data_IF_160626170166
#
_entry.id   IF_160626170166
#
_cell.length_a   1.000
_cell.length_b   1.000
_cell.length_c   1.000
_cell.angle_alpha   90.00
_cell.angle_beta   90.00
_cell.angle_gamma   90.00
#
_symmetry.space_group_name_H-M   'P 1'
#
loop_
_entity.id
_entity.type
_entity.pdbx_description
1 polymer ?
#
# COMPACT_ATOMS: atom_id res chain seq x y z
N UNK A 1 -10.14 -57.16 18.53
CA UNK A 1 -9.03 -57.33 19.85
C UNK A 1 -8.09 -58.19 19.35
N UNK A 2 -7.10 -58.99 19.91
CA UNK A 2 -6.46 -57.96 20.97
C UNK A 2 -5.07 -57.62 20.55
N UNK A 3 -4.48 -56.45 20.99
CA UNK A 3 -3.46 -56.30 22.22
C UNK A 3 -1.82 -56.82 21.91
N UNK A 4 -1.00 -56.49 21.46
CA UNK A 4 0.39 -55.76 22.26
C UNK A 4 1.30 -54.75 21.53
N UNK A 5 1.48 -54.07 21.88
CA UNK A 5 2.79 -53.77 23.31
C UNK A 5 4.14 -54.21 22.75
N UNK A 6 5.26 -53.44 23.32
CA UNK A 6 5.74 -51.92 23.60
C UNK A 6 7.18 -52.25 23.85
N UNK A 7 7.70 -50.62 23.52
CA UNK A 7 9.39 -50.35 24.12
C UNK A 7 9.14 -48.69 23.94
N UNK A 8 9.64 -48.39 25.18
CA UNK A 8 9.99 -46.85 25.25
C UNK A 8 11.43 -46.76 25.80
N UNK A 9 12.45 -45.56 25.04
CA UNK A 9 13.42 -44.83 26.19
C UNK A 9 13.49 -43.68 25.63
N UNK A 10 13.76 -42.73 26.38
CA UNK A 10 14.08 -41.83 26.58
C UNK A 10 15.46 -41.05 26.35
N UNK A 11 16.28 -39.62 26.71
CA UNK A 11 17.21 -38.98 25.72
C UNK A 11 18.21 -39.48 26.95
N UNK A 12 19.38 -38.74 26.26
CA UNK A 12 20.86 -38.64 26.65
C UNK A 12 21.67 -37.35 26.31
N UNK A 13 21.86 -36.80 27.66
CA UNK A 13 22.10 -35.36 27.64
C UNK A 13 23.53 -35.09 27.11
N UNK A 14 23.94 -34.18 26.85
CA UNK A 14 25.61 -33.93 26.75
C UNK A 14 25.78 -31.89 26.46
N UNK A 15 25.35 -31.22 27.38
CA UNK A 15 26.53 -30.83 27.93
C UNK A 15 26.66 -29.46 27.09
N UNK A 16 27.14 -28.25 28.44
CA UNK A 16 27.60 -26.92 28.09
C UNK A 16 28.42 -26.49 28.60
N UNK A 17 29.52 -26.79 27.74
CA UNK A 17 30.55 -26.08 28.36
C UNK A 17 31.36 -24.68 28.44
N UNK A 18 31.71 -24.01 29.37
CA UNK A 18 31.87 -22.87 29.57
C UNK A 18 33.51 -22.16 29.97
N UNK A 19 34.10 -21.52 29.34
CA UNK A 19 35.45 -20.40 29.29
C UNK A 19 35.12 -19.17 29.75
N UNK A 20 35.77 -18.84 30.41
CA UNK A 20 36.19 -17.22 31.25
C UNK A 20 37.76 -17.14 30.96
N UNK A 21 37.47 -15.13 30.67
CA UNK A 21 39.20 -15.44 30.31
C UNK A 21 39.63 -13.67 30.79
N UNK A 22 39.66 -13.24 31.27
CA UNK A 22 40.46 -11.97 31.78
C UNK A 22 41.94 -12.33 31.37
N UNK A 23 42.90 -11.54 31.63
CA UNK A 23 43.45 -10.04 32.01
C UNK A 23 43.96 -8.77 31.50
N UNK A 24 44.43 -7.63 31.63
CA UNK A 24 44.36 -6.14 32.12
C UNK A 24 44.39 -5.35 31.47
N UNK A 25 44.23 -3.89 31.57
CA UNK A 25 45.15 -2.74 31.73
C UNK A 25 45.94 -2.14 30.33
N UNK A 26 46.45 -0.94 29.62
CA UNK A 26 45.82 0.10 30.58
C UNK A 26 46.40 1.68 29.48
N UNK A 27 45.93 2.65 29.69
CA UNK A 27 46.97 3.91 28.70
C UNK A 27 46.35 5.09 28.67
N UNK A 28 46.39 5.95 29.58
CA UNK A 28 46.67 7.69 29.77
C UNK A 28 46.56 8.71 28.59
N UNK A 29 45.71 9.38 28.18
CA UNK A 29 46.00 11.25 28.62
C UNK A 29 47.16 11.83 27.66
N UNK A 30 46.73 13.18 27.93
CA UNK A 30 45.87 13.85 28.80
C UNK A 30 45.71 15.13 27.82
N UNK A 31 45.33 16.13 28.87
CA UNK A 31 44.41 17.81 28.15
C UNK A 31 44.82 18.78 28.19
N UNK A 32 44.66 19.51 27.77
CA UNK A 32 44.82 21.49 28.19
C UNK A 32 43.48 22.48 27.81
N UNK A 33 43.24 23.06 28.52
CA UNK A 33 42.41 24.17 28.83
C UNK A 33 42.97 25.35 28.58
N UNK A 34 42.48 26.87 28.02
CA UNK A 34 41.71 27.52 28.08
C UNK A 34 40.63 28.69 27.19
N UNK A 35 39.91 29.33 28.26
CA UNK A 35 39.30 30.51 27.78
C UNK A 35 39.42 31.30 26.73
N UNK A 36 38.45 31.81 26.25
CA UNK A 36 37.50 33.12 26.32
C UNK A 36 36.62 33.22 25.69
N UNK A 37 35.73 34.32 26.09
CA UNK A 37 34.44 35.48 25.25
C UNK A 37 33.43 34.79 24.67
N UNK A 38 32.24 35.36 25.93
CA UNK A 38 31.24 35.51 25.15
C UNK A 38 30.51 36.02 23.91
N UNK A 39 29.38 36.06 23.70
CA UNK A 39 28.44 36.29 23.06
C UNK A 39 26.94 35.81 23.32
N UNK A 40 25.96 36.43 24.27
CA UNK A 40 24.33 35.74 24.26
C UNK A 40 23.29 36.56 23.16
N UNK A 41 23.85 36.19 21.98
CA UNK A 41 22.70 36.16 20.98
C UNK A 41 21.68 35.64 21.30
N UNK A 42 20.64 36.06 21.79
CA UNK A 42 19.27 35.69 21.73
C UNK A 42 18.09 35.58 20.61
N UNK A 43 18.67 34.45 19.63
CA UNK A 43 18.08 34.55 18.22
C UNK A 43 16.66 34.20 18.60
N UNK A 44 15.93 34.82 18.44
CA UNK A 44 14.14 34.61 18.25
C UNK A 44 13.76 33.71 17.47
N UNK A 45 12.33 32.67 17.98
CA UNK A 45 12.17 31.72 17.81
C UNK A 45 11.16 31.58 16.36
N UNK A 46 12.03 32.37 15.70
CA UNK A 46 10.99 33.05 14.18
C UNK A 46 10.96 32.11 13.59
N UNK A 47 11.08 30.68 13.39
CA UNK A 47 11.45 29.49 12.74
C UNK A 47 10.29 29.04 12.46
N UNK A 48 9.52 29.30 13.78
CA UNK A 48 7.78 28.61 13.94
C UNK A 48 6.44 29.32 13.53
N UNK A 49 6.83 30.07 12.20
CA UNK A 49 5.55 30.78 11.85
C UNK A 49 4.77 29.42 10.72
N UNK A 50 3.78 28.95 11.80
CA UNK A 50 3.11 28.26 10.94
C UNK A 50 1.91 28.71 10.13
N UNK A 51 2.49 29.11 9.00
CA UNK A 51 1.77 29.87 8.11
C UNK A 51 1.18 28.90 6.77
N UNK A 52 0.90 27.79 7.03
CA UNK A 52 0.46 26.83 6.60
C UNK A 52 -0.98 27.32 5.78
N UNK A 53 -1.43 28.15 5.78
CA UNK A 53 -2.36 28.86 4.85
C UNK A 53 -1.79 30.01 3.77
N UNK A 54 -0.29 30.20 4.20
CA UNK A 54 0.17 30.55 2.92
C UNK A 54 0.68 29.99 2.08
N UNK A 55 0.64 28.54 2.22
CA UNK A 55 0.48 28.02 1.25
C UNK A 55 -0.02 28.15 -0.02
N UNK A 56 0.63 28.50 -1.23
CA UNK A 56 0.37 29.05 -2.27
C UNK A 56 -0.83 28.31 -2.85
N UNK A 57 -1.87 28.52 -3.02
CA UNK A 57 -2.75 27.37 -3.60
C UNK A 57 -2.91 27.32 -4.92
N UNK A 58 -1.80 26.96 -5.54
CA UNK A 58 -2.14 26.52 -7.01
C UNK A 58 -3.41 25.48 -7.59
N UNK A 59 -4.33 26.31 -8.23
CA UNK A 59 -5.09 25.96 -8.11
C UNK A 59 -5.24 25.15 -9.81
N UNK A 60 -4.53 24.04 -9.23
CA UNK A 60 -4.90 23.30 -10.75
C UNK A 60 -6.12 22.18 -11.17
N UNK A 61 -6.88 22.66 -11.89
CA UNK A 61 -7.67 21.84 -12.70
C UNK A 61 -7.19 21.00 -12.90
N UNK A 62 -8.06 19.70 -12.27
CA UNK A 62 -8.08 18.18 -12.83
C UNK A 62 -8.76 17.75 -13.39
N UNK A 63 -8.46 16.69 -14.31
CA UNK A 63 -9.76 15.49 -15.03
C UNK A 63 -9.29 14.11 -14.65
N UNK A 64 -10.47 14.07 -15.12
CA UNK A 64 -10.55 12.09 -14.91
C UNK A 64 -10.29 11.06 -15.94
N UNK A 65 -9.32 10.93 -16.16
CA UNK A 65 -7.90 10.05 -17.56
C UNK A 65 -8.84 8.63 -17.66
N UNK A 66 -8.89 7.90 -18.24
CA UNK A 66 -8.25 6.52 -18.37
C UNK A 66 -7.33 6.02 -18.06
N UNK A 67 -7.30 5.01 -17.32
CA UNK A 67 -5.81 4.50 -17.11
C UNK A 67 -4.78 4.33 -18.21
N UNK A 68 -3.89 4.93 -18.51
CA UNK A 68 -2.70 4.20 -19.04
C UNK A 68 -1.70 3.34 -18.58
N UNK A 69 -0.78 2.86 -19.58
CA UNK A 69 0.85 2.32 -18.92
C UNK A 69 1.80 3.43 -18.54
N UNK A 70 1.61 4.71 -19.03
CA UNK A 70 2.64 6.02 -17.98
C UNK A 70 2.03 5.59 -16.78
N UNK A 71 0.82 5.55 -16.44
CA UNK A 71 0.37 5.88 -14.92
C UNK A 71 1.17 5.60 -13.69
N UNK A 72 1.64 4.01 -14.38
CA UNK A 72 2.11 2.93 -13.36
C UNK A 72 3.13 3.66 -11.81
N UNK A 73 4.03 4.77 -12.58
CA UNK A 73 4.90 5.07 -11.96
C UNK A 73 4.47 6.12 -10.64
N UNK A 74 3.09 6.46 -11.20
CA UNK A 74 2.03 7.41 -10.01
C UNK A 74 1.24 6.67 -9.55
N UNK A 75 0.85 5.61 -10.51
CA UNK A 75 0.06 4.88 -9.10
C UNK A 75 0.83 3.88 -8.23
N UNK A 76 2.10 3.51 -8.24
CA UNK A 76 2.77 3.06 -7.41
C UNK A 76 3.38 4.10 -5.95
N UNK A 77 3.39 5.22 -6.82
CA UNK A 77 3.52 6.59 -5.42
C UNK A 77 2.45 6.44 -4.63
N UNK A 78 1.13 6.10 -5.28
CA UNK A 78 -0.32 6.75 -4.58
C UNK A 78 -0.51 4.78 -3.42
N UNK A 79 -0.28 3.89 -4.30
CA UNK A 79 -0.30 2.35 -3.80
C UNK A 79 0.35 2.01 -2.13
N UNK A 80 1.50 2.97 -2.22
CA UNK A 80 2.88 2.71 -1.35
C UNK A 80 2.05 3.80 0.19
N UNK A 81 0.78 4.34 -0.27
CA UNK A 81 0.76 5.65 0.86
C UNK A 81 -0.54 4.46 1.57
N UNK A 82 -1.37 3.47 0.72
CA UNK A 82 -2.56 2.66 0.84
C UNK A 82 -1.77 1.60 1.80
N UNK A 83 -0.86 1.11 0.97
CA UNK A 83 0.14 -0.43 1.46
C UNK A 83 0.94 -0.40 2.63
N UNK A 84 0.98 1.01 3.20
CA UNK A 84 2.08 1.12 3.87
C UNK A 84 2.33 0.64 5.05
N UNK A 85 3.71 -0.16 4.96
CA UNK A 85 4.47 -0.85 5.66
C UNK A 85 3.58 -2.51 6.03
N UNK A 86 3.33 -2.83 4.78
CA UNK A 86 2.71 -3.97 4.23
C UNK A 86 4.18 -4.59 2.90
N UNK A 87 3.89 -5.81 2.79
CA UNK A 87 4.63 -6.65 1.59
C UNK A 87 3.88 -6.43 -0.19
N UNK A 88 3.20 -5.79 0.29
CA UNK A 88 2.13 -5.49 -1.68
C UNK A 88 3.40 -5.47 -2.20
N UNK A 89 3.11 -6.25 -3.55
CA UNK A 89 3.83 -5.72 -4.54
C UNK A 89 2.95 -4.60 -5.22
N UNK A 90 3.43 -3.02 -4.93
CA UNK A 90 2.78 -1.61 -5.47
C UNK A 90 2.89 -2.01 -6.97
N UNK A 91 4.06 -2.56 -7.41
CA UNK A 91 4.49 -2.47 -9.03
C UNK A 91 3.28 -3.08 -9.95
N UNK A 92 3.19 -4.64 -9.55
CA UNK A 92 2.27 -5.72 -10.09
C UNK A 92 0.98 -5.10 -9.66
N UNK A 93 0.28 -4.19 -8.72
CA UNK A 93 -0.99 -3.62 -8.30
C UNK A 93 -1.34 -2.90 -9.36
N UNK A 94 -0.32 -2.10 -9.86
CA UNK A 94 -0.34 -0.93 -10.40
C UNK A 94 -0.55 -1.34 -12.21
N UNK A 95 -0.10 -2.20 -12.36
CA UNK A 95 0.00 -2.80 -13.99
C UNK A 95 -1.20 -3.54 -13.64
N UNK A 96 -1.78 -4.20 -12.81
CA UNK A 96 -3.08 -4.86 -12.70
C UNK A 96 -4.39 -3.71 -12.74
N UNK A 97 -4.09 -2.62 -12.32
CA UNK A 97 -5.11 -1.70 -12.42
C UNK A 97 -5.56 -0.81 -14.19
N UNK A 98 -4.04 -0.79 -14.75
CA UNK A 98 -4.04 -0.04 -15.67
C UNK A 98 -4.20 -1.50 -17.12
N UNK A 99 -4.27 -2.54 -16.79
CA UNK A 99 -4.86 -3.52 -17.29
C UNK A 99 -6.27 -3.89 -17.31
N UNK A 100 -7.18 -3.47 -16.27
CA UNK A 100 -8.42 -2.83 -16.14
C UNK A 100 -8.82 -2.05 -17.44
N UNK A 101 -8.17 -0.85 -18.02
CA UNK A 101 -8.38 0.11 -18.54
C UNK A 101 -9.30 0.04 -19.83
N UNK A 102 -10.66 0.49 -20.08
CA UNK A 102 -10.64 1.93 -19.29
C UNK A 102 -11.90 1.49 -17.93
N UNK A 103 -11.85 0.51 -17.18
CA UNK A 103 -12.60 0.66 -15.84
C UNK A 103 -11.97 1.18 -15.04
N UNK A 104 -12.23 2.74 -14.80
CA UNK A 104 -12.06 3.32 -13.60
C UNK A 104 -11.57 4.63 -14.09
N UNK A 105 -11.01 5.62 -13.32
CA UNK A 105 -9.79 6.92 -13.68
C UNK A 105 -9.03 6.68 -12.82
N UNK A 106 -7.49 7.96 -13.59
CA UNK A 106 -6.98 8.51 -12.89
C UNK A 106 -6.99 9.81 -12.52
N UNK A 107 -6.94 10.73 -11.63
CA UNK A 107 -7.06 12.22 -11.94
C UNK A 107 -5.33 12.52 -11.87
N UNK A 108 -5.02 13.53 -12.98
CA UNK A 108 -4.44 14.16 -13.24
C UNK A 108 -4.46 15.72 -13.70
N UNK A 109 -3.62 16.70 -13.76
CA UNK A 109 -4.07 17.97 -13.96
C UNK A 109 -4.29 18.04 -15.48
N UNK A 110 -5.65 18.98 -15.81
CA UNK A 110 -6.28 19.56 -17.37
C UNK A 110 -5.48 19.47 -18.10
N UNK A 111 -4.11 20.71 -18.06
CA UNK A 111 -3.35 20.94 -18.61
C UNK A 111 -2.11 20.57 -18.81
N UNK A 112 -0.75 20.30 -19.57
CA UNK A 112 0.50 19.65 -19.38
C UNK A 112 1.30 20.95 -18.95
N UNK A 113 1.58 20.27 -18.00
CA UNK A 113 2.47 21.28 -16.81
C UNK A 113 3.94 20.60 -17.34
N UNK A 114 4.75 22.10 -17.53
CA UNK A 114 5.76 22.15 -18.65
C UNK A 114 6.84 21.96 -17.48
N UNK A 115 6.85 21.65 -16.06
CA UNK A 115 7.96 20.90 -15.43
C UNK A 115 8.01 19.38 -15.87
N UNK A 116 9.04 18.99 -16.75
CA UNK A 116 9.52 17.66 -16.84
C UNK A 116 9.59 16.45 -15.66
N UNK A 117 9.81 16.76 -14.23
CA UNK A 117 9.45 15.71 -13.33
C UNK A 117 7.50 16.14 -13.19
N UNK A 118 7.02 16.27 -13.86
CA UNK A 118 5.35 15.85 -13.49
C UNK A 118 4.74 15.36 -14.55
N UNK A 119 5.09 15.08 -15.19
CA UNK A 119 4.63 14.50 -16.59
C UNK A 119 3.58 13.18 -16.49
N UNK A 120 3.75 12.52 -15.09
CA UNK A 120 3.39 11.52 -14.99
C UNK A 120 2.87 11.37 -13.61
N UNK A 121 2.70 12.43 -12.76
CA UNK A 121 2.36 12.89 -11.60
C UNK A 121 0.15 12.30 -11.68
N UNK A 122 0.04 11.27 -10.84
CA UNK A 122 -1.03 10.75 -10.59
C UNK A 122 -1.42 11.25 -9.26
N UNK A 123 -2.98 12.50 -8.89
CA UNK A 123 -2.77 12.73 -7.41
C UNK A 123 -4.55 12.14 -7.29
N UNK A 124 -4.60 10.70 -7.90
CA UNK A 124 -5.80 9.68 -6.93
C UNK A 124 -6.48 8.70 -8.32
N UNK A 125 -6.75 7.94 -7.88
CA UNK A 125 -7.24 6.85 -8.48
C UNK A 125 -8.78 6.46 -8.73
N UNK A 126 -9.86 5.58 -9.57
CA UNK A 126 -10.49 5.34 -9.08
C UNK A 126 -11.00 3.60 -9.72
N UNK A 127 -10.76 2.94 -9.22
CA UNK A 127 -10.62 1.49 -10.27
C UNK A 127 -11.36 0.50 -9.31
N UNK A 128 -10.91 -0.53 -9.73
CA UNK A 128 -11.61 -1.89 -9.34
C UNK A 128 -10.34 -3.21 -9.77
N UNK A 129 -9.54 -3.81 -8.65
CA UNK A 129 -8.51 -4.80 -9.03
C UNK A 129 -9.35 -6.19 -8.90
N UNK A 130 -9.33 -6.73 -9.22
CA UNK A 130 -9.69 -8.35 -9.46
C UNK A 130 -8.74 -8.78 -8.00
N UNK A 131 -9.76 -9.60 -6.94
CA UNK A 131 -9.61 -10.46 -6.66
C UNK A 131 -9.82 -12.09 -6.77
N UNK A 132 -8.69 -12.91 -6.30
CA UNK A 132 -9.19 -14.69 -6.53
C UNK A 132 -8.41 -14.79 -7.65
N UNK A 133 -7.14 -14.27 -8.51
CA UNK A 133 -6.43 -14.88 -9.43
C UNK A 133 -5.17 -15.14 -8.62
N UNK A 134 -4.07 -15.91 -9.77
CA UNK A 134 -2.74 -16.28 -9.17
C UNK A 134 -1.82 -15.37 -8.61
N UNK A 135 -2.19 -14.47 -8.78
CA UNK A 135 -0.98 -13.45 -8.57
C UNK A 135 -0.47 -13.33 -7.61
N UNK A 136 0.93 -12.93 -6.88
CA UNK A 136 0.94 -12.81 -5.67
C UNK A 136 0.67 -11.68 -4.74
N UNK A 137 0.55 -10.41 -5.07
CA UNK A 137 0.07 -9.21 -4.76
C UNK A 137 -1.62 -10.03 -4.44
N UNK A 138 -2.32 -10.29 -5.23
CA UNK A 138 -3.62 -10.95 -4.78
C UNK A 138 -3.52 -11.57 -3.24
N UNK A 139 -2.93 -12.45 -3.08
CA UNK A 139 -2.37 -13.77 -1.87
C UNK A 139 -2.24 -12.67 -0.37
N UNK A 140 -1.39 -11.63 -1.13
CA UNK A 140 -0.87 -10.69 -0.48
C UNK A 140 -1.66 -9.41 0.46
N UNK A 141 -2.70 -9.18 -0.49
CA UNK A 141 -4.24 -8.21 0.33
C UNK A 141 -5.03 -9.20 0.78
N UNK A 142 -4.95 -10.31 0.40
CA UNK A 142 -6.05 -10.95 0.85
C UNK A 142 -5.47 -11.66 2.45
N UNK A 143 -4.24 -11.94 2.84
CA UNK A 143 -3.67 -12.24 4.16
C UNK A 143 -3.65 -11.02 4.67
N UNK A 144 -3.33 -9.58 4.30
CA UNK A 144 -3.14 -8.26 4.91
C UNK A 144 -4.33 -7.51 5.54
N UNK A 145 -6.06 -8.10 4.42
CA UNK A 145 -7.62 -8.51 5.02
C UNK A 145 -7.72 -9.22 6.06
N UNK A 146 -7.04 -9.72 6.04
CA UNK A 146 -7.46 -11.32 6.77
C UNK A 146 -6.43 -11.19 8.61
N UNK A 147 -5.50 -10.73 8.29
CA UNK A 147 -4.83 -10.57 9.25
C UNK A 147 -5.01 -9.64 10.12
N UNK A 148 -5.85 -8.23 9.41
CA UNK A 148 -6.11 -6.98 9.87
C UNK A 148 -7.93 -7.43 10.95
N UNK A 149 -8.43 -8.44 10.42
CA UNK A 149 -9.83 -9.07 10.70
C UNK A 149 -9.63 -9.68 11.58
N UNK A 150 -8.42 -10.71 12.12
CA UNK A 150 -8.61 -11.35 12.78
C UNK A 150 -7.85 -11.08 14.26
N UNK A 151 -7.62 -9.55 14.35
CA UNK A 151 -6.54 -8.81 15.22
C UNK A 151 -7.98 -7.79 15.97
N UNK A 152 -8.93 -7.35 14.94
CA UNK A 152 -10.19 -6.35 15.45
C UNK A 152 -11.22 -6.78 15.04
N UNK A 153 -11.84 -7.65 14.20
CA UNK A 153 -12.95 -7.72 14.46
C UNK A 153 -13.71 -9.17 14.37
N UNK A 154 -14.84 -9.23 14.60
CA UNK A 154 -16.01 -10.41 14.93
C UNK A 154 -15.88 -11.45 14.59
N UNK A 155 -15.93 -12.71 14.75
CA UNK A 155 -15.61 -14.48 14.16
C UNK A 155 -15.99 -14.26 13.07
N UNK A 156 -17.24 -13.56 12.94
CA UNK A 156 -18.65 -13.91 11.57
C UNK A 156 -18.14 -12.72 10.59
N UNK A 157 -17.24 -11.55 10.85
CA UNK A 157 -16.53 -10.38 10.27
C UNK A 157 -15.63 -11.46 9.45
N UNK A 158 -14.47 -11.90 10.23
CA UNK A 158 -13.39 -12.78 9.77
C UNK A 158 -13.94 -14.10 9.09
N UNK A 159 -15.16 -14.70 8.94
CA UNK A 159 -15.84 -15.60 8.04
C UNK A 159 -15.78 -15.20 7.06
N UNK A 160 -16.74 -14.13 6.60
CA UNK A 160 -17.02 -13.21 5.73
C UNK A 160 -15.77 -12.89 4.89
N UNK A 161 -14.60 -12.87 5.26
CA UNK A 161 -13.46 -12.61 4.66
C UNK A 161 -12.98 -13.85 4.01
N UNK A 162 -12.89 -14.80 5.15
CA UNK A 162 -12.45 -16.14 4.51
C UNK A 162 -13.44 -16.33 3.29
N UNK A 163 -14.77 -16.38 3.59
CA UNK A 163 -15.71 -16.82 2.40
C UNK A 163 -15.27 -16.21 1.17
N UNK A 164 -15.36 -14.67 0.88
CA UNK A 164 -14.55 -13.52 -0.29
C UNK A 164 -13.31 -14.41 -0.36
N UNK A 165 -12.06 -14.47 -0.09
CA UNK A 165 -10.96 -14.31 -0.29
C UNK A 165 -10.20 -16.14 -0.73
N UNK A 166 -11.41 -17.14 -0.40
CA UNK A 166 -11.40 -18.63 -0.82
C UNK A 166 -12.20 -18.96 -1.58
N UNK A 167 -12.93 -18.22 -2.23
CA UNK A 167 -13.78 -18.37 -2.71
C UNK A 167 -13.33 -19.07 -4.71
N UNK A 168 -13.59 -19.93 -4.74
CA UNK A 168 -13.27 -20.58 -5.95
C UNK A 168 -14.22 -21.04 -7.35
N UNK A 169 -15.43 -20.20 -6.84
CA UNK A 169 -16.32 -20.56 -7.81
C UNK A 169 -16.03 -19.45 -8.72
N UNK A 170 -15.76 -19.48 -10.45
CA UNK A 170 -15.32 -18.77 -11.39
C UNK A 170 -16.65 -18.02 -11.51
N UNK A 171 -17.80 -18.03 -11.28
CA UNK A 171 -18.70 -17.57 -11.58
C UNK A 171 -18.90 -16.33 -10.54
N UNK A 172 -18.37 -15.98 -9.43
CA UNK A 172 -18.43 -15.12 -8.91
C UNK A 172 -16.95 -14.34 -8.45
N UNK A 173 -16.54 -13.99 -9.32
CA UNK A 173 -15.17 -12.57 -9.29
C UNK A 173 -15.12 -11.24 -8.26
N UNK A 174 -14.90 -11.50 -7.31
CA UNK A 174 -14.35 -10.45 -6.00
C UNK A 174 -13.45 -9.10 -6.81
N UNK A 175 -13.68 -8.14 -6.48
CA UNK A 175 -13.01 -6.84 -6.21
C UNK A 175 -12.91 -6.31 -5.66
N UNK A 176 -11.54 -5.47 -5.50
CA UNK A 176 -10.80 -4.48 -4.55
C UNK A 176 -11.68 -3.07 -5.08
N UNK A 177 -11.95 -2.62 -4.62
CA UNK A 177 -12.82 -0.66 -4.87
C UNK A 177 -11.40 -0.21 -4.50
N UNK A 178 -10.46 0.64 -5.61
CA UNK A 178 -9.08 1.52 -5.10
C UNK A 178 -10.29 2.77 -5.29
N UNK A 179 -9.86 3.70 -4.20
CA UNK A 179 -10.47 4.85 -4.79
C UNK A 179 -9.50 5.74 -3.76
N UNK A 180 -8.76 6.16 -3.97
CA UNK A 180 -7.71 6.93 -3.26
C UNK A 180 -7.73 8.50 -3.81
N UNK A 181 -7.52 9.68 -3.56
CA UNK A 181 -7.22 10.96 -3.31
C UNK A 181 -6.28 11.81 -2.82
N UNK A 182 -5.99 13.16 -3.16
CA UNK A 182 -5.35 13.77 -1.96
C UNK A 182 -6.28 14.55 -1.45
N UNK A 183 -5.50 15.04 0.15
CA UNK A 183 -6.78 15.34 1.20
C UNK A 183 -7.85 16.89 0.78
N UNK A 184 -7.43 17.07 -0.17
CA UNK A 184 -7.79 18.80 -0.56
C UNK A 184 -8.28 18.54 -2.37
N UNK A 185 -8.98 17.39 -2.61
CA UNK A 185 -8.99 17.37 -4.57
C UNK A 185 -10.61 16.99 -4.19
N UNK A 186 -10.98 18.14 -5.20
CA UNK A 186 -11.91 18.86 -5.53
C UNK A 186 -13.42 17.63 -5.80
N UNK A 187 -14.69 17.76 -5.34
CA UNK A 187 -15.44 16.94 -4.66
C UNK A 187 -16.38 16.88 -6.33
N UNK A 188 -16.14 18.21 -7.10
CA UNK A 188 -17.34 18.06 -8.39
C UNK A 188 -16.35 17.22 -9.19
N UNK A 189 -15.76 16.46 -9.30
CA UNK A 189 -14.63 15.24 -10.30
C UNK A 189 -14.50 14.47 -9.90
N UNK A 190 -14.85 14.10 -7.95
CA UNK A 190 -14.87 13.00 -7.77
C UNK A 190 -16.54 12.11 -7.81
N UNK A 191 -17.32 12.61 -7.37
CA UNK A 191 -18.49 12.32 -7.98
C UNK A 191 -19.15 11.73 -9.29
N UNK A 192 -18.78 12.22 -10.36
CA UNK A 192 -19.28 12.05 -11.16
C UNK A 192 -18.21 10.67 -11.76
N UNK A 193 -17.16 10.66 -11.29
CA UNK A 193 -16.24 9.66 -11.78
C UNK A 193 -16.35 8.20 -11.30
N UNK A 194 -17.40 8.32 -10.14
CA UNK A 194 -18.41 6.86 -10.25
C UNK A 194 -19.23 6.44 -11.40
N UNK A 195 -19.06 7.34 -11.89
CA UNK A 195 -19.96 6.94 -13.76
C UNK A 195 -19.26 6.02 -14.46
N UNK A 196 -17.84 6.06 -14.24
CA UNK A 196 -17.22 4.93 -15.08
C UNK A 196 -17.52 4.05 -15.03
N UNK A 197 -17.38 3.43 -13.16
CA UNK A 197 -17.43 1.89 -12.61
C UNK A 197 -18.78 1.49 -13.20
N UNK A 198 -20.11 2.52 -13.39
CA UNK A 198 -21.11 2.04 -13.47
C UNK A 198 -21.57 1.28 -14.56
N UNK A 199 -21.46 1.65 -15.86
CA UNK A 199 -20.72 0.97 -17.18
C UNK A 199 -20.36 0.05 -17.16
N UNK A 200 -19.36 -1.04 -16.54
CA UNK A 200 -19.23 -2.57 -15.87
C UNK A 200 -19.73 -3.23 -16.29
N UNK A 201 -20.97 -2.91 -15.34
CA UNK A 201 -22.63 -4.14 -15.72
C UNK A 201 -22.82 -4.18 -17.27
N UNK A 202 -22.35 -3.38 -18.04
CA UNK A 202 -22.96 -2.84 -19.54
C UNK A 202 -22.26 -3.88 -20.23
N UNK A 203 -20.73 -3.19 -19.79
CA UNK A 203 -19.82 -3.70 -21.22
C UNK A 203 -19.40 -5.23 -20.37
N UNK A 204 -19.17 -5.72 -19.12
CA UNK A 204 -19.17 -7.25 -19.25
C UNK A 204 -20.31 -8.07 -19.65
N UNK A 205 -21.25 -7.02 -19.87
CA UNK A 205 -22.76 -8.02 -20.43
C UNK A 205 -21.95 -8.22 -22.30
N UNK A 206 -21.92 -7.02 -22.58
CA UNK A 206 -21.52 -6.84 -23.50
C UNK A 206 -20.34 -8.22 -24.31
N UNK A 207 -19.34 -7.71 -23.75
CA UNK A 207 -18.26 -8.79 -23.60
C UNK A 207 -18.29 -9.94 -23.82
N UNK A 208 -19.04 -10.60 -22.52
CA UNK A 208 -19.94 -11.45 -22.89
C UNK A 208 -20.02 -12.11 -23.78
N UNK A 209 -21.65 -11.92 -24.26
CA UNK A 209 -21.90 -11.68 -25.79
C UNK A 209 -21.53 -11.96 -26.71
N UNK A 210 -20.27 -11.14 -26.96
CA UNK A 210 -19.06 -11.34 -28.05
C UNK A 210 -18.67 -12.93 -27.74
N UNK A 211 -18.10 -13.13 -26.44
CA UNK A 211 -17.57 -14.29 -26.67
C UNK A 211 -18.24 -15.58 -26.74
N UNK A 212 -19.73 -15.52 -26.66
CA UNK A 212 -21.16 -16.78 -26.66
C UNK A 212 -21.37 -16.90 -27.91
N UNK A 213 -20.59 -15.82 -28.99
CA UNK A 213 -21.10 -15.86 -30.41
C UNK A 213 -20.16 -16.32 -31.25
N UNK A 214 -19.07 -17.65 -31.49
CA UNK A 214 -18.12 -18.01 -32.27
C UNK A 214 -18.72 -19.59 -32.64
#
# INVERSE_FOLDING_TARGET
MPKKASKKSEPSDMEIDKNIGEEEEEGSGEEVEDDDASDEEEEEDELMNDNTEAMEKLTFDFEAFPLDTGDVDGLVNLLTQIFLRTNVDCEAVAKALVEMSPLGCVYRPAEEVEDEDSENAVYGVLSMLELGGIAPFQTEIANLFLNRARKVATPDIVKKFEAIFNNKDNKQKNYLLVNERMLHFPDQIAAPAFKSLKLVHIYLSFLWLKYIYF
#
